data_IF_838017467400
#
_entry.id   IF_838017467400
#
_cell.length_a   1.000
_cell.length_b   1.000
_cell.length_c   1.000
_cell.angle_alpha   90.00
_cell.angle_beta   90.00
_cell.angle_gamma   90.00
#
_symmetry.space_group_name_H-M   'P 1'
#
loop_
_entity.id
_entity.type
_entity.pdbx_description
1 polymer ?
#
# COMPACT_ATOMS: atom_id res chain seq x y z
N UNK A 1 41.22 -28.47 -20.50
CA UNK A 1 39.78 -27.50 -20.13
C UNK A 1 40.60 -26.95 -19.42
N UNK A 2 39.70 -25.38 -19.20
CA UNK A 2 40.34 -24.52 -18.57
C UNK A 2 39.04 -24.44 -17.38
N UNK A 3 39.02 -24.41 -16.27
CA UNK A 3 37.96 -24.38 -14.97
C UNK A 3 37.94 -22.38 -15.02
N UNK A 4 36.95 -22.07 -15.05
CA UNK A 4 36.40 -20.62 -15.17
C UNK A 4 35.95 -20.58 -13.79
N UNK A 5 36.06 -20.27 -12.75
CA UNK A 5 35.27 -19.65 -11.52
C UNK A 5 34.95 -18.77 -11.36
N UNK A 6 33.22 -18.86 -10.90
CA UNK A 6 32.72 -17.53 -10.85
C UNK A 6 32.47 -16.59 -9.90
N UNK A 7 33.70 -17.00 -8.95
CA UNK A 7 33.92 -15.88 -8.12
C UNK A 7 33.29 -15.73 -7.10
N UNK A 8 32.58 -15.17 -6.74
CA UNK A 8 31.51 -14.24 -5.10
C UNK A 8 30.01 -13.68 -5.58
N UNK A 9 30.14 -14.10 -7.18
CA UNK A 9 28.74 -13.43 -6.95
C UNK A 9 27.43 -14.24 -6.68
N UNK A 10 27.42 -15.26 -6.40
CA UNK A 10 26.19 -15.85 -5.70
C UNK A 10 26.43 -15.91 -4.49
N UNK A 11 27.41 -15.77 -3.70
CA UNK A 11 27.52 -15.70 -2.46
C UNK A 11 27.08 -13.89 -1.76
N UNK A 12 27.19 -12.83 -2.96
CA UNK A 12 26.85 -11.63 -2.74
C UNK A 12 25.70 -11.55 -3.11
N UNK A 13 24.79 -12.20 -4.17
CA UNK A 13 23.47 -12.40 -4.06
C UNK A 13 22.84 -12.98 -3.30
N UNK A 14 23.33 -13.98 -2.67
CA UNK A 14 22.30 -14.29 -0.94
C UNK A 14 22.61 -13.67 0.00
N UNK A 15 23.88 -12.99 0.15
CA UNK A 15 24.09 -12.26 1.15
C UNK A 15 22.93 -11.11 1.28
N UNK A 16 22.40 -10.30 -0.13
CA UNK A 16 21.97 -9.30 -0.41
C UNK A 16 20.02 -9.88 0.19
N UNK A 17 19.98 -10.72 -0.17
CA UNK A 17 18.75 -11.43 0.01
C UNK A 17 17.97 -11.64 1.31
N UNK A 18 19.05 -12.37 2.40
CA UNK A 18 19.30 -12.53 3.48
C UNK A 18 19.32 -10.73 4.14
N UNK A 19 20.17 -10.26 3.89
CA UNK A 19 20.10 -8.82 3.94
C UNK A 19 18.52 -8.35 4.35
N UNK A 20 17.55 -8.07 3.55
CA UNK A 20 16.70 -7.92 3.56
C UNK A 20 15.70 -8.69 4.20
N UNK A 21 16.20 -9.66 4.34
CA UNK A 21 15.08 -10.78 5.32
C UNK A 21 15.46 -10.60 6.62
N UNK A 22 16.51 -10.00 6.83
CA UNK A 22 16.69 -9.64 8.41
C UNK A 22 15.68 -9.31 9.43
N UNK A 23 15.49 -9.70 9.94
CA UNK A 23 14.50 -9.64 11.14
C UNK A 23 13.02 -10.69 11.09
N UNK A 24 12.92 -11.56 10.00
CA UNK A 24 11.50 -12.10 9.67
C UNK A 24 11.79 -13.43 10.60
N UNK A 25 10.54 -14.06 11.23
CA UNK A 25 10.87 -15.15 12.18
C UNK A 25 11.42 -16.89 11.56
N UNK A 26 12.17 -16.86 12.61
CA UNK A 26 12.54 -18.54 12.30
C UNK A 26 13.87 -18.48 11.22
N UNK A 27 13.21 -19.66 10.23
CA UNK A 27 14.27 -20.14 9.24
C UNK A 27 13.95 -18.81 8.17
N UNK A 28 13.08 -17.79 8.15
CA UNK A 28 13.38 -16.95 6.66
C UNK A 28 13.80 -15.92 7.26
N UNK A 29 14.62 -15.28 8.18
CA UNK A 29 15.76 -14.76 8.18
C UNK A 29 17.22 -15.68 8.08
N UNK A 30 17.33 -16.88 8.29
CA UNK A 30 18.62 -17.84 8.23
C UNK A 30 18.84 -18.39 7.01
N UNK A 31 17.73 -19.21 6.14
CA UNK A 31 18.06 -19.85 5.04
C UNK A 31 17.63 -19.37 4.10
N UNK A 32 18.56 -19.22 3.04
CA UNK A 32 18.25 -18.49 1.48
C UNK A 32 17.27 -18.59 0.81
N UNK A 33 16.39 -20.15 0.71
CA UNK A 33 15.63 -20.70 0.24
C UNK A 33 14.39 -20.30 0.38
N UNK A 34 14.31 -20.26 2.13
CA UNK A 34 12.96 -19.84 2.38
C UNK A 34 12.41 -18.43 2.51
N UNK A 35 13.85 -17.83 2.79
CA UNK A 35 14.46 -16.01 3.00
C UNK A 35 13.34 -15.42 1.25
N UNK A 36 14.27 -16.08 0.64
CA UNK A 36 14.12 -15.58 -0.98
C UNK A 36 12.47 -15.86 -1.47
N UNK A 37 11.82 -16.67 -1.25
CA UNK A 37 10.43 -16.78 -1.16
C UNK A 37 9.42 -16.06 -0.53
N UNK A 38 9.66 -16.26 0.64
CA UNK A 38 9.01 -15.17 1.64
C UNK A 38 9.33 -13.40 1.51
N UNK A 39 10.55 -13.46 0.80
CA UNK A 39 10.72 -11.93 0.49
C UNK A 39 10.08 -11.26 -0.79
N UNK A 40 9.61 -12.34 -1.47
CA UNK A 40 8.72 -12.02 -3.01
C UNK A 40 7.18 -12.00 -2.42
N UNK A 41 6.92 -12.94 -1.45
CA UNK A 41 5.75 -12.72 -0.78
C UNK A 41 5.46 -11.68 -0.34
N UNK A 42 6.54 -11.20 0.57
CA UNK A 42 6.44 -9.49 1.42
C UNK A 42 6.24 -8.72 0.67
N UNK A 43 6.90 -8.53 -0.59
CA UNK A 43 6.89 -7.33 -1.94
C UNK A 43 5.57 -7.30 -2.47
N UNK A 44 5.23 -8.46 -3.15
CA UNK A 44 4.01 -8.54 -3.36
C UNK A 44 2.47 -8.16 -2.53
N UNK A 45 2.47 -8.31 -1.18
CA UNK A 45 1.61 -7.88 -0.55
C UNK A 45 2.10 -6.61 -0.41
N UNK A 46 3.42 -5.97 0.10
CA UNK A 46 3.29 -4.47 -0.20
C UNK A 46 2.38 -3.33 -1.12
N UNK A 47 2.86 -4.74 -2.42
CA UNK A 47 2.60 -3.46 -3.68
C UNK A 47 0.82 -3.71 -3.38
N UNK A 48 0.26 -4.56 -2.81
CA UNK A 48 -1.43 -5.05 -2.99
C UNK A 48 -1.78 -3.57 -2.10
N UNK A 49 -1.40 -4.21 -0.86
CA UNK A 49 -1.42 -3.17 0.63
C UNK A 49 -1.62 -1.34 0.49
N UNK A 50 -0.12 -0.99 -0.30
CA UNK A 50 -0.19 0.49 -0.20
C UNK A 50 -1.51 0.68 -1.28
N UNK A 51 -2.24 -0.33 -2.45
CA UNK A 51 -3.51 -0.06 -3.02
C UNK A 51 -5.10 -0.19 -2.27
N UNK A 52 -5.08 -0.97 -1.08
CA UNK A 52 -5.56 -1.11 0.11
C UNK A 52 -5.50 -0.25 0.61
N UNK A 53 -4.27 0.62 1.25
CA UNK A 53 -4.43 1.95 2.09
C UNK A 53 -5.45 2.57 1.76
N UNK A 54 -5.25 3.16 0.44
CA UNK A 54 -6.19 4.37 0.10
C UNK A 54 -7.63 3.89 -0.05
N UNK A 55 -8.38 2.80 0.03
CA UNK A 55 -9.50 2.41 0.38
C UNK A 55 -10.06 2.23 1.89
N UNK A 56 -9.11 2.14 3.31
CA UNK A 56 -9.24 1.59 4.03
C UNK A 56 -9.12 3.42 4.55
N UNK A 57 -8.53 4.47 4.18
CA UNK A 57 -8.02 5.86 4.74
C UNK A 57 -9.79 6.32 4.52
N UNK A 58 -9.79 6.21 2.67
CA UNK A 58 -11.27 6.27 2.42
C UNK A 58 -11.96 6.40 3.26
N UNK A 59 -12.63 5.13 3.38
CA UNK A 59 -13.60 4.15 4.64
C UNK A 59 -13.85 5.00 5.60
N UNK A 60 -12.80 5.32 6.41
CA UNK A 60 -12.29 6.15 7.27
C UNK A 60 -12.71 7.43 7.35
N UNK A 61 -12.58 8.55 6.47
CA UNK A 61 -12.40 9.74 6.26
C UNK A 61 -14.30 9.53 6.45
N UNK A 62 -15.28 8.83 5.27
CA UNK A 62 -16.39 8.57 5.36
C UNK A 62 -17.13 8.30 6.92
N UNK A 63 -16.71 7.58 7.52
CA UNK A 63 -17.42 7.52 8.93
C UNK A 63 -16.95 8.49 9.38
N UNK A 64 -15.93 9.01 9.31
CA UNK A 64 -15.75 10.17 10.19
C UNK A 64 -16.76 11.70 9.87
N UNK A 65 -16.73 11.66 8.49
CA UNK A 65 -17.77 13.03 8.44
C UNK A 65 -19.08 12.20 8.44
N UNK A 66 -19.35 11.42 7.99
CA UNK A 66 -20.91 11.07 8.63
C UNK A 66 -21.63 10.80 10.32
N UNK A 67 -20.45 10.56 11.04
CA UNK A 67 -20.76 11.24 12.19
C UNK A 67 -21.14 12.63 13.04
N UNK A 68 -19.97 13.16 12.54
CA UNK A 68 -20.26 14.91 12.10
C UNK A 68 -21.72 15.60 11.61
N UNK A 69 -21.83 14.58 10.35
CA UNK A 69 -23.23 15.46 9.19
C UNK A 69 -24.31 14.47 10.05
N UNK A 70 -24.30 13.38 11.10
CA UNK A 70 -25.36 13.34 11.36
C UNK A 70 -25.86 14.23 12.87
N UNK A 71 -24.59 14.71 13.24
CA UNK A 71 -25.35 15.65 14.21
C UNK A 71 -25.69 16.88 13.69
N UNK A 72 -25.85 17.25 13.08
CA UNK A 72 -26.87 18.05 12.17
C UNK A 72 -27.87 17.63 11.10
N UNK A 73 -28.23 16.60 11.87
CA UNK A 73 -29.90 16.13 11.38
C UNK A 73 -29.68 15.26 9.80
N UNK A 74 -28.63 15.10 9.21
CA UNK A 74 -28.08 14.73 7.44
C UNK A 74 -27.20 13.60 7.77
N UNK A 75 -27.38 13.11 6.47
CA UNK A 75 -26.81 11.74 6.36
C UNK A 75 -25.59 11.87 4.91
N UNK A 76 -24.52 10.93 5.41
CA UNK A 76 -22.91 11.27 4.35
C UNK A 76 -23.44 11.70 2.57
N UNK A 77 -24.72 11.04 2.46
CA UNK A 77 -25.15 10.49 0.83
C UNK A 77 -25.97 12.13 0.32
N UNK A 78 -26.55 12.48 1.08
CA UNK A 78 -27.27 14.12 1.22
C UNK A 78 -26.44 15.12 1.35
N UNK A 79 -25.69 15.04 2.30
CA UNK A 79 -24.22 16.11 2.06
C UNK A 79 -23.38 16.15 0.92
N UNK A 80 -22.72 15.01 0.38
CA UNK A 80 -22.02 14.70 -0.88
C UNK A 80 -22.74 15.11 -1.71
N UNK A 81 -24.28 14.94 -2.01
CA UNK A 81 -24.85 15.50 -2.77
C UNK A 81 -24.89 16.71 -3.17
N UNK A 82 -25.09 17.36 -2.01
CA UNK A 82 -25.11 18.80 -1.48
C UNK A 82 -23.78 19.74 -2.56
N UNK A 83 -22.71 19.28 -1.85
CA UNK A 83 -21.43 19.56 -2.14
C UNK A 83 -21.17 19.39 -3.74
N UNK A 84 -21.64 18.31 -3.90
CA UNK A 84 -21.35 18.22 -5.59
C UNK A 84 -22.16 19.37 -6.22
N UNK A 85 -23.27 19.50 -6.17
CA UNK A 85 -24.15 20.83 -6.68
C UNK A 85 -23.63 22.10 -6.55
N UNK A 86 -23.28 22.17 -5.32
CA UNK A 86 -22.20 23.78 -5.01
C UNK A 86 -21.15 23.83 -5.69
N UNK A 87 -20.11 22.86 -5.96
CA UNK A 87 -19.39 23.14 -6.81
C UNK A 87 -19.19 23.29 -8.55
N UNK A 88 -20.34 22.71 -9.04
CA UNK A 88 -20.76 22.82 -10.02
C UNK A 88 -21.41 23.84 -10.48
N UNK A 89 -22.22 24.38 -9.42
CA UNK A 89 -22.47 25.76 -10.08
C UNK A 89 -21.34 27.24 -9.84
N UNK A 90 -20.25 26.90 -9.05
CA UNK A 90 -19.41 27.96 -9.10
C UNK A 90 -19.18 27.57 -10.13
N UNK A 91 -18.01 26.60 -10.63
CA UNK A 91 -17.41 26.21 -11.93
C UNK A 91 -18.05 27.20 -13.61
N UNK A 92 -20.08 26.75 -12.91
CA UNK A 92 -20.35 27.37 -14.27
C UNK A 92 -20.32 29.24 -14.38
N UNK A 93 -20.52 29.78 -13.00
CA UNK A 93 -20.26 30.99 -12.61
C UNK A 93 -19.20 31.81 -12.71
N UNK A 94 -18.03 30.63 -13.13
CA UNK A 94 -16.49 31.02 -13.09
C UNK A 94 -16.30 31.31 -14.95
N UNK A 95 -17.26 30.75 -15.88
CA UNK A 95 -17.00 30.70 -17.27
C UNK A 95 -17.79 31.59 -18.17
N UNK A 96 -18.45 32.65 -17.57
CA UNK A 96 -19.36 33.45 -18.01
C UNK A 96 -18.38 35.06 -17.06
#
# INVERSE_FOLDING_TARGET
>A
MVRIRRGNVAKKRRKNILKLARGFCGAHSKLFRTANQQLMKGLKYSYRDRKRRKRLFRKLWIIRINAIVRAYGTNYSRFIAHLKNSTVIEEQVCRE
#
